data_IF_442772711116
#
_entry.id   IF_442772711116
#
_cell.length_a   1.000
_cell.length_b   1.000
_cell.length_c   1.000
_cell.angle_alpha   90.00
_cell.angle_beta   90.00
_cell.angle_gamma   90.00
#
_symmetry.space_group_name_H-M   'P 1'
#
loop_
_entity.id
_entity.type
_entity.pdbx_description
1 polymer ?
#
# COMPACT_ATOMS: atom_id res chain seq x y z
N UNK A 1 -0.17 -16.51 30.92
CA UNK A 1 -0.21 -15.70 32.15
C UNK A 1 -1.57 -15.20 31.01
N UNK A 2 -2.83 -14.78 31.74
CA UNK A 2 -3.97 -13.84 31.27
C UNK A 2 -3.69 -12.62 31.21
N UNK A 3 -3.22 -12.22 32.54
CA UNK A 3 -3.43 -10.62 32.56
C UNK A 3 -2.26 -10.44 34.26
N UNK A 4 -1.02 -9.88 33.24
CA UNK A 4 -0.10 -9.45 34.71
C UNK A 4 -0.58 -8.29 35.68
N UNK A 5 -0.19 -7.06 34.34
CA UNK A 5 -0.74 -5.23 34.87
C UNK A 5 -0.60 -4.44 34.30
N UNK A 6 -1.19 -3.88 34.48
CA UNK A 6 -2.05 -2.41 33.51
C UNK A 6 -0.86 -1.93 32.98
N UNK A 7 0.21 -1.50 33.96
CA UNK A 7 1.28 -0.79 33.15
C UNK A 7 2.09 -1.35 31.46
N UNK A 8 1.94 -2.58 31.81
CA UNK A 8 2.84 -3.41 30.49
C UNK A 8 1.85 -3.39 29.28
N UNK A 9 0.32 -3.10 29.59
CA UNK A 9 -0.43 -2.57 28.64
C UNK A 9 -0.35 -1.30 28.02
N UNK A 10 -0.18 -0.33 28.70
CA UNK A 10 0.03 1.21 28.76
C UNK A 10 1.61 1.29 28.28
N UNK A 11 2.61 1.11 28.32
CA UNK A 11 4.13 0.51 27.62
C UNK A 11 3.64 -0.23 25.93
N UNK A 12 2.47 -0.99 25.77
CA UNK A 12 2.93 -1.71 24.68
C UNK A 12 2.22 -0.88 23.60
N UNK A 13 1.11 0.05 24.56
CA UNK A 13 0.48 1.36 23.82
C UNK A 13 1.53 2.07 23.27
N UNK A 14 2.20 2.62 23.98
CA UNK A 14 3.03 3.87 24.13
C UNK A 14 4.28 3.29 23.22
N UNK A 15 4.62 2.68 23.38
CA UNK A 15 5.96 1.90 22.66
C UNK A 15 5.56 1.29 21.57
N UNK A 16 4.56 0.29 21.11
CA UNK A 16 4.22 0.17 19.92
C UNK A 16 4.25 1.26 19.11
N UNK A 17 2.89 2.58 19.34
CA UNK A 17 2.70 3.44 18.88
C UNK A 17 3.92 4.35 18.20
N UNK A 18 4.71 4.47 19.08
CA UNK A 18 6.26 5.41 19.34
C UNK A 18 7.09 4.69 17.69
N UNK A 19 7.73 3.69 17.77
CA UNK A 19 8.37 2.55 17.21
C UNK A 19 7.57 2.76 15.62
N UNK A 20 6.15 2.09 15.38
CA UNK A 20 5.35 2.35 14.29
C UNK A 20 5.70 3.70 13.86
N UNK A 21 5.11 4.68 14.47
CA UNK A 21 5.17 6.37 13.82
C UNK A 21 6.96 6.88 13.38
N UNK A 22 7.48 6.15 14.33
CA UNK A 22 9.43 6.23 14.00
C UNK A 22 9.80 5.45 12.31
N UNK A 23 8.70 4.24 11.82
CA UNK A 23 9.29 3.46 11.28
C UNK A 23 8.12 4.14 9.91
N UNK A 24 7.12 4.70 9.99
CA UNK A 24 6.50 5.33 9.07
C UNK A 24 7.65 6.80 8.76
N UNK A 25 8.21 7.42 9.51
CA UNK A 25 9.03 8.46 9.17
C UNK A 25 10.18 7.88 8.58
N UNK A 26 10.91 7.40 8.64
CA UNK A 26 12.38 6.51 8.12
C UNK A 26 11.74 5.80 6.80
N UNK A 27 10.53 5.42 6.36
CA UNK A 27 10.08 4.25 4.81
C UNK A 27 9.69 6.06 4.41
N UNK A 28 9.08 6.92 5.27
CA UNK A 28 8.44 7.72 4.46
C UNK A 28 9.51 8.82 3.99
N UNK A 29 10.88 9.21 4.51
CA UNK A 29 11.97 10.20 4.12
C UNK A 29 13.08 9.08 3.19
N UNK A 30 12.67 8.12 3.19
CA UNK A 30 13.76 6.72 1.72
C UNK A 30 12.92 6.56 0.63
N UNK A 31 11.87 7.04 0.28
CA UNK A 31 10.72 6.70 -0.76
C UNK A 31 10.95 7.35 -1.86
N UNK A 32 11.95 8.07 -2.43
CA UNK A 32 11.79 9.00 -3.48
C UNK A 32 13.23 7.92 -4.50
N UNK A 33 14.04 6.92 -3.82
CA UNK A 33 14.81 6.26 -4.97
C UNK A 33 15.35 5.01 -5.07
N UNK A 34 14.24 4.03 -4.53
CA UNK A 34 14.50 2.81 -4.11
C UNK A 34 13.29 2.03 -4.51
N UNK A 35 12.36 2.44 -4.49
CA UNK A 35 10.26 2.00 -5.09
C UNK A 35 10.40 1.30 -6.37
N UNK A 36 11.34 0.49 -6.90
CA UNK A 36 11.04 -0.30 -7.84
C UNK A 36 10.40 -1.78 -7.68
N UNK A 37 8.96 -2.04 -7.76
CA UNK A 37 8.55 -3.85 -8.04
C UNK A 37 7.80 -4.26 -6.55
N UNK A 38 7.97 -3.52 -5.60
CA UNK A 38 7.04 -3.99 -4.62
C UNK A 38 6.96 -2.94 -3.11
N UNK A 39 5.33 -3.10 -2.76
CA UNK A 39 5.11 -1.92 -1.77
C UNK A 39 6.34 -2.41 -0.74
N UNK A 40 7.21 -1.28 -0.49
CA UNK A 40 8.02 -1.80 0.57
C UNK A 40 7.77 -1.38 1.92
N UNK A 41 6.91 -0.65 1.81
CA UNK A 41 6.17 -0.23 3.12
C UNK A 41 5.36 -1.68 3.66
N UNK A 42 4.36 -2.13 2.55
CA UNK A 42 3.73 -3.34 2.78
C UNK A 42 4.87 -4.43 3.53
N UNK A 43 5.68 -4.95 2.71
CA UNK A 43 6.07 -5.73 3.25
C UNK A 43 6.64 -5.91 4.52
N UNK A 44 7.45 -4.66 5.27
CA UNK A 44 8.07 -4.62 6.03
C UNK A 44 7.03 -4.16 7.29
N UNK A 45 5.34 -3.84 6.73
CA UNK A 45 4.15 -3.85 7.89
C UNK A 45 3.83 -5.98 8.04
N UNK A 46 3.96 -6.37 6.87
CA UNK A 46 4.04 -7.86 7.16
C UNK A 46 4.87 -8.80 7.48
N UNK A 47 6.04 -8.59 7.83
CA UNK A 47 7.54 -8.76 8.45
C UNK A 47 7.05 -8.80 9.91
N UNK A 48 6.67 -7.26 10.46
CA UNK A 48 6.39 -7.30 11.56
C UNK A 48 5.03 -7.82 12.53
N UNK A 49 3.85 -7.82 11.48
CA UNK A 49 2.72 -8.57 11.94
C UNK A 49 3.48 -9.84 12.48
N UNK A 50 3.99 -10.92 11.39
CA UNK A 50 4.88 -12.41 11.45
C UNK A 50 5.83 -12.07 13.12
N UNK A 51 6.77 -11.39 13.02
CA UNK A 51 7.83 -11.40 14.19
C UNK A 51 6.63 -11.11 15.20
N UNK A 52 5.67 -10.03 15.67
CA UNK A 52 5.04 -10.07 16.77
C UNK A 52 4.09 -10.92 16.96
N UNK A 53 3.37 -11.98 16.36
CA UNK A 53 2.73 -13.33 16.58
C UNK A 53 3.49 -14.38 17.02
N UNK A 54 4.83 -14.12 16.28
CA UNK A 54 5.95 -15.78 16.76
C UNK A 54 6.59 -15.08 18.39
N UNK A 55 6.52 -13.82 18.45
CA UNK A 55 6.68 -13.71 20.09
C UNK A 55 5.99 -13.87 20.76
N UNK A 56 4.55 -13.90 20.65
CA UNK A 56 3.81 -13.78 21.46
C UNK A 56 3.54 -15.97 21.70
N UNK A 57 3.92 -16.19 20.59
CA UNK A 57 3.46 -18.04 20.80
C UNK A 57 4.26 -18.62 21.38
N UNK A 58 5.85 -17.93 21.09
CA UNK A 58 7.09 -18.44 21.78
C UNK A 58 7.30 -18.04 23.10
N UNK A 59 7.49 -16.66 23.74
CA UNK A 59 7.44 -16.28 25.06
C UNK A 59 6.67 -16.62 25.61
N UNK A 60 7.26 -16.91 27.23
CA UNK A 60 6.30 -17.58 28.43
C UNK A 60 6.34 -16.35 29.26
N UNK A 61 7.00 -14.96 28.99
CA UNK A 61 7.52 -13.96 29.60
C UNK A 61 6.54 -12.78 29.13
N UNK A 62 5.55 -13.05 27.97
CA UNK A 62 4.04 -12.35 27.14
C UNK A 62 2.84 -12.90 27.40
N UNK A 63 2.29 -11.99 28.13
CA UNK A 63 0.82 -12.27 28.67
C UNK A 63 0.06 -12.19 27.41
N UNK A 64 -1.26 -13.08 27.05
CA UNK A 64 -2.04 -13.49 26.24
C UNK A 64 -2.62 -11.86 26.56
N UNK A 65 -3.00 -11.55 27.40
CA UNK A 65 -3.52 -9.64 26.86
C UNK A 65 -2.05 -8.45 26.64
N UNK A 66 -1.32 -8.79 26.74
CA UNK A 66 -0.44 -7.17 25.73
C UNK A 66 -0.21 -8.42 24.68
N UNK A 67 0.04 -9.60 24.18
CA UNK A 67 0.44 -10.14 22.68
C UNK A 67 -1.60 -9.51 22.01
N UNK A 68 -2.85 -9.88 22.53
CA UNK A 68 -3.70 -9.17 21.53
C UNK A 68 -3.39 -8.08 21.52
N UNK A 69 -3.15 -6.87 22.76
CA UNK A 69 -3.36 -5.02 22.64
C UNK A 69 -2.54 -4.98 21.38
N UNK A 70 -0.76 -5.83 21.59
CA UNK A 70 0.23 -5.49 20.39
C UNK A 70 -0.31 -5.80 19.42
N UNK A 71 -1.08 -6.53 18.66
CA UNK A 71 -1.51 -7.14 17.83
C UNK A 71 -2.94 -6.36 17.38
N UNK A 72 -3.71 -6.11 18.13
CA UNK A 72 -4.64 -4.98 17.70
C UNK A 72 -4.68 -3.43 17.16
N UNK A 73 -3.18 -2.95 18.13
CA UNK A 73 -2.64 -2.05 17.96
C UNK A 73 -2.26 -2.14 16.88
N UNK A 74 -1.19 -3.11 15.97
CA UNK A 74 -0.52 -2.71 14.61
C UNK A 74 -1.66 -2.66 13.59
N UNK A 75 -2.78 -3.50 13.63
CA UNK A 75 -3.51 -3.63 12.75
C UNK A 75 -4.31 -2.35 12.42
N UNK A 76 -4.86 -1.88 13.99
CA UNK A 76 -5.35 0.14 13.69
C UNK A 76 -4.22 0.83 13.13
N UNK A 77 -2.82 0.82 13.52
CA UNK A 77 -2.40 1.81 12.92
C UNK A 77 -1.78 0.99 11.56
N UNK A 78 -1.75 0.15 11.11
CA UNK A 78 -2.26 -0.46 9.61
C UNK A 78 -3.36 0.54 8.80
N UNK A 79 -4.50 -0.17 9.15
CA UNK A 79 -5.73 0.66 8.96
C UNK A 79 -5.54 2.63 8.79
N UNK A 80 -5.09 2.24 9.72
CA UNK A 80 -4.68 4.23 10.04
C UNK A 80 -3.74 4.93 8.73
N UNK A 81 -2.32 3.90 8.82
CA UNK A 81 -1.48 4.13 7.69
C UNK A 81 -1.91 4.05 6.32
N UNK A 82 -2.94 3.20 6.12
CA UNK A 82 -3.39 2.94 4.44
C UNK A 82 -4.69 3.99 4.12
N UNK A 83 -5.45 3.96 5.11
CA UNK A 83 -6.59 5.85 5.25
C UNK A 83 -5.07 7.40 4.88
N UNK A 84 -4.38 7.11 5.61
CA UNK A 84 -3.55 8.11 5.42
C UNK A 84 -2.65 8.22 3.63
N UNK A 85 -2.11 6.99 3.23
CA UNK A 85 -1.54 6.73 1.95
C UNK A 85 -3.07 6.41 1.16
N UNK A 86 -4.42 6.28 1.00
CA UNK A 86 -5.30 5.94 0.05
C UNK A 86 -5.87 7.47 -0.19
N UNK A 87 -5.33 8.74 1.03
CA UNK A 87 -6.08 9.80 0.58
C UNK A 87 -6.16 10.29 -0.65
N UNK A 88 -7.08 10.40 -1.40
CA UNK A 88 -7.32 10.92 -2.59
C UNK A 88 -7.42 11.88 -2.92
N UNK A 89 -5.70 11.83 -3.87
CA UNK A 89 -5.67 13.61 -4.63
C UNK A 89 -7.28 13.68 -4.85
N UNK A 90 -8.76 14.32 -4.17
CA UNK A 90 -9.92 14.54 -4.53
C UNK A 90 -9.99 15.79 -5.54
N UNK A 91 -9.16 15.69 -6.42
CA UNK A 91 -9.55 15.61 -8.02
C UNK A 91 -9.72 15.00 -9.08
N UNK A 92 -10.87 15.15 -9.78
CA UNK A 92 -10.92 14.36 -11.03
C UNK A 92 -9.67 14.16 -11.54
N UNK A 93 -9.46 13.07 -11.79
CA UNK A 93 -7.80 12.81 -12.25
C UNK A 93 -7.85 13.12 -13.79
N UNK A 94 -7.30 14.42 -14.32
CA UNK A 94 -6.87 14.87 -15.28
C UNK A 94 -5.45 14.44 -15.19
N UNK A 95 -5.23 12.95 -16.07
CA UNK A 95 -4.38 12.31 -16.40
C UNK A 95 -3.60 13.38 -17.23
N UNK A 96 -2.11 13.98 -16.54
CA UNK A 96 -1.25 15.07 -17.75
C UNK A 96 -0.99 14.19 -18.97
N UNK A 97 -1.05 14.43 -20.04
CA UNK A 97 0.33 13.90 -20.81
C UNK A 97 1.03 13.04 -20.92
N UNK A 98 1.40 13.36 -19.44
CA UNK A 98 3.14 13.48 -19.37
C UNK A 98 2.66 11.43 -18.34
N UNK A 99 1.58 11.83 -17.43
CA UNK A 99 1.29 10.47 -16.53
C UNK A 99 1.47 8.84 -17.70
N UNK A 100 0.65 9.70 -19.04
CA UNK A 100 -0.09 8.46 -19.99
C UNK A 100 1.43 7.95 -20.31
N UNK A 101 2.50 9.19 -21.07
CA UNK A 101 3.37 8.21 -21.48
C UNK A 101 4.21 8.08 -20.33
N UNK A 102 4.24 7.93 -19.35
CA UNK A 102 4.97 7.84 -18.32
C UNK A 102 4.65 5.95 -18.10
N UNK A 103 3.09 5.67 -18.10
CA UNK A 103 2.31 3.97 -18.29
C UNK A 103 2.91 3.77 -19.55
N UNK A 104 2.93 4.25 -20.44
CA UNK A 104 3.25 3.72 -21.78
C UNK A 104 4.64 3.15 -22.07
N UNK A 105 5.85 4.05 -21.60
CA UNK A 105 7.19 3.59 -20.99
C UNK A 105 7.37 2.36 -19.91
N UNK A 106 6.59 2.02 -19.00
CA UNK A 106 6.75 1.27 -18.07
C UNK A 106 5.68 -0.03 -18.75
N UNK A 107 5.19 -0.14 -19.41
CA UNK A 107 4.39 -1.06 -20.41
C UNK A 107 5.42 -1.58 -21.53
N UNK A 108 6.49 -0.72 -21.56
CA UNK A 108 7.55 -1.23 -22.62
C UNK A 108 7.51 -0.81 -24.09
N UNK A 109 6.39 0.73 -23.82
CA UNK A 109 6.13 0.94 -25.19
C UNK A 109 6.59 2.31 -25.62
N UNK A 110 8.00 2.79 -26.68
CA UNK A 110 8.55 4.23 -26.44
C UNK A 110 7.70 4.88 -27.44
N UNK A 111 6.99 4.50 -28.12
CA UNK A 111 5.83 5.41 -28.90
C UNK A 111 3.91 5.36 -28.79
N UNK A 112 3.47 6.50 -28.69
CA UNK A 112 2.10 6.18 -28.75
C UNK A 112 1.08 5.93 -29.50
N UNK A 113 1.81 5.97 -30.85
CA UNK A 113 1.35 5.59 -32.55
C UNK A 113 0.86 4.31 -32.38
N UNK A 114 1.43 3.10 -31.83
CA UNK A 114 1.14 1.63 -31.08
C UNK A 114 -0.01 1.69 -29.92
N UNK A 115 -0.40 2.85 -29.71
CA UNK A 115 -1.36 2.67 -28.53
C UNK A 115 -2.58 2.74 -29.13
N UNK A 116 -3.51 1.94 -28.65
CA UNK A 116 -5.37 2.11 -29.28
C UNK A 116 -6.19 2.60 -27.79
N UNK A 117 -5.66 2.07 -26.68
CA UNK A 117 -6.34 2.55 -25.74
C UNK A 117 -5.68 2.80 -24.33
N UNK A 118 -5.98 3.55 -23.53
CA UNK A 118 -5.40 3.49 -21.97
C UNK A 118 -6.72 3.94 -21.17
N UNK A 119 -6.91 2.63 -20.06
CA UNK A 119 -7.79 2.78 -19.37
C UNK A 119 -8.00 2.74 -18.24
N UNK A 120 -7.95 3.90 -17.72
CA UNK A 120 -7.90 4.14 -15.83
C UNK A 120 -8.84 2.99 -14.83
N UNK A 121 -8.27 2.31 -14.34
CA UNK A 121 -8.49 1.99 -13.42
C UNK A 121 -9.38 2.02 -12.22
N UNK A 122 -10.23 1.17 -11.70
CA UNK A 122 -10.77 1.82 -10.12
C UNK A 122 -9.76 1.45 -9.16
N UNK A 123 -8.64 1.06 -9.00
CA UNK A 123 -7.35 1.47 -8.31
C UNK A 123 -6.14 2.26 -8.58
N UNK A 124 -6.40 3.19 -9.51
CA UNK A 124 -5.84 4.04 -10.16
C UNK A 124 -4.64 3.87 -11.06
N UNK A 125 -4.43 2.63 -11.31
CA UNK A 125 -3.76 1.85 -12.21
C UNK A 125 -3.97 2.55 -13.58
N UNK A 126 -3.34 2.76 -14.93
CA UNK A 126 -3.02 3.16 -15.95
C UNK A 126 -2.88 1.49 -16.86
N UNK A 127 -4.15 0.90 -17.66
CA UNK A 127 -3.89 -0.23 -18.61
C UNK A 127 -3.65 0.49 -19.88
N UNK A 128 -2.40 0.16 -20.48
CA UNK A 128 -2.25 0.14 -21.88
C UNK A 128 -2.53 -0.67 -23.20
N UNK A 129 -3.30 -0.81 -23.86
CA UNK A 129 -3.67 -1.79 -24.62
C UNK A 129 -3.45 -1.29 -26.02
N UNK A 130 -2.38 -2.05 -26.71
CA UNK A 130 -2.00 -2.01 -28.35
C UNK A 130 -3.00 -2.33 -29.03
N UNK A 131 -2.67 -1.45 -30.47
CA UNK A 131 -3.59 -2.15 -31.32
C UNK A 131 -3.31 -3.45 -32.15
N UNK A 132 -2.10 -4.16 -31.68
CA UNK A 132 -2.08 -5.85 -31.82
C UNK A 132 -2.98 -6.24 -31.17
N UNK A 133 -3.35 -6.04 -29.72
CA UNK A 133 -3.89 -6.32 -28.57
C UNK A 133 -5.47 -6.13 -28.33
N UNK A 134 -5.86 -5.20 -29.65
CA UNK A 134 -7.00 -4.54 -29.43
C UNK A 134 -8.59 -5.50 -29.75
N UNK A 135 -7.95 -6.75 -30.34
CA UNK A 135 -8.80 -7.68 -30.69
C UNK A 135 -9.95 -6.69 -31.49
N UNK A 136 -11.64 -7.08 -30.88
CA UNK A 136 -12.57 -6.74 -31.61
C UNK A 136 -12.91 -5.40 -30.79
N UNK A 137 -12.59 -4.87 -29.66
CA UNK A 137 -13.16 -3.99 -29.07
C UNK A 137 -14.01 -4.15 -27.97
N UNK A 138 -14.67 -5.27 -27.53
CA UNK A 138 -15.81 -5.93 -27.25
C UNK A 138 -15.54 -5.48 -25.17
N UNK A 139 -14.24 -5.65 -25.03
CA UNK A 139 -13.70 -5.07 -23.32
C UNK A 139 -13.43 -3.63 -23.36
N UNK A 140 -13.93 -3.34 -24.17
CA UNK A 140 -13.85 -1.73 -24.09
C UNK A 140 -15.50 -0.81 -24.36
N UNK A 141 -16.70 -1.62 -24.45
CA UNK A 141 -18.23 -1.40 -24.33
C UNK A 141 -18.20 -0.64 -22.92
N UNK A 142 -19.01 0.68 -23.50
CA UNK A 142 -19.27 1.23 -22.41
C UNK A 142 -17.91 2.47 -21.72
N UNK A 143 -17.23 2.46 -22.36
CA UNK A 143 -15.96 3.41 -21.70
C UNK A 143 -16.11 4.48 -22.48
N UNK A 144 -16.34 5.95 -21.54
CA UNK A 144 -16.62 6.80 -22.49
C UNK A 144 -15.22 7.59 -22.98
N UNK A 145 -15.24 8.20 -24.03
CA UNK A 145 -13.99 8.16 -25.05
C UNK A 145 -14.22 10.03 -24.48
N UNK A 146 -12.89 10.37 -23.82
CA UNK A 146 -12.31 11.65 -23.09
C UNK A 146 -12.85 12.71 -24.65
N UNK A 147 -13.69 13.65 -24.28
CA UNK A 147 -13.89 14.84 -25.46
C UNK A 147 -12.98 15.61 -25.45
#
# INVERSE_FOLDING_TARGET
MWFDAWPDLLRVVLVGSAAYVTLVVVLRATGKRTLAKLNAFDLVVTVALGSTLATILLSAEVSWAEGAVALLLLALLQYAAALVATRPRGGRRLLSAADIRQAVRSDGHGDLTRIAAGILETDGSLSVITGAAFGDGSALDGVEEPE
#
